data_IF_856527557809
#
_entry.id   IF_856527557809
#
_cell.length_a   1.000
_cell.length_b   1.000
_cell.length_c   1.000
_cell.angle_alpha   90.00
_cell.angle_beta   90.00
_cell.angle_gamma   90.00
#
_symmetry.space_group_name_H-M   'P 1'
#
loop_
_entity.id
_entity.type
_entity.pdbx_description
1 polymer ?
#
# COMPACT_ATOMS: atom_id res chain seq x y z
N UNK A 1 -18.36 -3.60 12.93
CA UNK A 1 -18.34 -2.60 11.76
C UNK A 1 -16.59 -3.25 11.27
N UNK A 2 -16.20 -3.11 10.39
CA UNK A 2 -14.98 -3.34 9.25
C UNK A 2 -14.52 -1.87 9.09
N UNK A 3 -14.64 -0.91 9.19
CA UNK A 3 -14.37 0.25 8.73
C UNK A 3 -12.34 0.39 9.18
N UNK A 4 -12.26 0.06 10.74
CA UNK A 4 -10.77 0.51 11.54
C UNK A 4 -9.94 -0.91 10.18
N UNK A 5 -10.23 -2.01 10.78
CA UNK A 5 -9.09 -3.06 10.16
C UNK A 5 -8.79 -2.65 8.65
N UNK A 6 -10.20 -2.22 7.58
CA UNK A 6 -9.92 -1.90 6.22
C UNK A 6 -9.07 -0.95 6.33
N UNK A 7 -9.14 0.46 6.97
CA UNK A 7 -8.15 1.53 7.15
C UNK A 7 -6.92 0.96 7.52
N UNK A 8 -6.50 0.30 8.50
CA UNK A 8 -5.63 -0.34 8.83
C UNK A 8 -4.80 -0.77 7.19
N UNK A 9 -5.41 -1.68 6.68
CA UNK A 9 -5.09 -2.51 5.80
C UNK A 9 -4.60 -1.63 4.43
N UNK A 10 -5.47 -0.41 4.59
CA UNK A 10 -5.21 0.10 3.22
C UNK A 10 -3.75 1.07 3.72
N UNK A 11 -3.60 1.27 5.38
CA UNK A 11 -2.59 2.12 5.30
C UNK A 11 -0.83 0.78 5.04
N UNK A 12 -1.28 -0.10 5.50
CA UNK A 12 -0.42 -1.32 4.95
C UNK A 12 0.25 -1.26 3.50
N UNK A 13 -1.64 -1.87 2.94
CA UNK A 13 -0.47 -1.50 1.28
C UNK A 13 -0.42 -0.40 0.45
N UNK A 14 -0.47 1.27 1.26
CA UNK A 14 0.50 2.27 0.77
C UNK A 14 1.58 2.51 1.13
N UNK A 15 1.88 1.62 2.51
CA UNK A 15 3.22 1.93 2.86
C UNK A 15 3.73 0.51 2.53
N UNK A 16 3.66 -0.60 2.11
CA UNK A 16 4.48 -1.46 2.00
C UNK A 16 4.46 -2.24 0.46
N UNK A 17 3.18 -1.55 -0.23
CA UNK A 17 3.28 -2.24 -1.80
C UNK A 17 3.95 -1.90 -2.47
N UNK A 18 4.80 -1.14 -2.46
CA UNK A 18 5.97 -0.79 -3.04
C UNK A 18 6.99 -1.84 -3.38
N UNK A 19 6.51 -3.17 -2.47
CA UNK A 19 7.34 -4.79 -2.89
C UNK A 19 7.36 -4.72 -3.97
N UNK A 20 6.22 -4.86 -4.82
CA UNK A 20 5.74 -5.43 -6.19
C UNK A 20 6.83 -4.97 -7.24
N UNK A 21 7.29 -3.77 -6.83
CA UNK A 21 8.33 -3.25 -8.13
C UNK A 21 9.85 -3.34 -7.71
N UNK A 22 9.63 -3.80 -6.19
CA UNK A 22 11.04 -4.63 -6.07
C UNK A 22 11.09 -5.81 -6.16
N UNK A 23 9.98 -6.45 -6.72
CA UNK A 23 10.50 -8.27 -7.16
C UNK A 23 11.07 -8.35 -8.58
N UNK A 24 11.83 -9.14 -8.74
CA UNK A 24 12.89 -9.29 -9.59
C UNK A 24 12.74 -10.58 -10.21
N UNK A 25 12.89 -11.14 -11.41
CA UNK A 25 13.44 -12.21 -12.16
C UNK A 25 14.98 -12.75 -11.88
N UNK A 26 15.49 -13.74 -11.76
CA UNK A 26 16.54 -14.41 -12.14
C UNK A 26 17.02 -15.09 -13.40
N UNK A 27 18.21 -15.03 -14.13
CA UNK A 27 18.41 -15.68 -15.20
C UNK A 27 17.71 -17.09 -15.61
N UNK A 28 17.50 -17.78 -13.99
CA UNK A 28 16.88 -18.94 -13.88
C UNK A 28 15.64 -19.07 -13.59
N UNK A 29 14.75 -17.89 -13.71
CA UNK A 29 13.57 -18.04 -13.70
C UNK A 29 12.87 -17.65 -12.19
N UNK A 30 13.71 -17.96 -11.14
CA UNK A 30 13.14 -17.15 -9.60
C UNK A 30 13.31 -15.69 -9.61
N UNK A 31 11.96 -15.61 -8.74
CA UNK A 31 11.72 -14.48 -8.31
C UNK A 31 12.35 -14.24 -6.97
N UNK A 32 13.20 -12.92 -6.57
CA UNK A 32 13.42 -12.78 -5.29
C UNK A 32 13.43 -11.13 -5.03
N UNK A 33 13.58 -11.04 -4.03
CA UNK A 33 13.24 -9.43 -3.51
C UNK A 33 14.13 -8.76 -3.27
N UNK A 34 14.41 -7.67 -4.15
CA UNK A 34 15.99 -6.21 -4.20
C UNK A 34 15.40 -4.81 -3.24
N UNK A 35 15.94 -5.25 -2.15
CA UNK A 35 15.97 -4.32 -1.07
C UNK A 35 16.63 -2.88 -1.49
N UNK A 36 17.42 -3.14 -2.50
CA UNK A 36 17.65 -1.76 -2.90
C UNK A 36 16.65 -0.73 -3.53
N UNK A 37 16.15 -1.54 -4.49
CA UNK A 37 14.80 -1.35 -5.32
C UNK A 37 13.97 -0.45 -4.12
N UNK A 38 13.71 -2.06 -3.69
CA UNK A 38 12.72 -1.42 -2.53
C UNK A 38 12.86 -0.06 -2.05
N UNK A 39 13.87 0.20 -1.77
CA UNK A 39 14.32 1.23 -0.81
C UNK A 39 14.52 2.21 -1.65
N UNK A 40 14.50 2.55 -3.00
CA UNK A 40 15.07 3.43 -4.11
C UNK A 40 13.19 4.16 -4.18
N UNK A 41 13.09 5.04 -3.19
CA UNK A 41 11.81 5.30 -3.36
C UNK A 41 12.09 6.95 -2.81
N UNK A 42 10.95 7.59 -3.94
CA UNK A 42 11.60 8.85 -4.19
C UNK A 42 11.51 10.27 -2.42
N UNK A 43 10.63 9.75 -1.65
CA UNK A 43 10.39 10.28 -0.64
C UNK A 43 11.13 10.00 0.41
N UNK A 44 12.22 10.99 0.39
CA UNK A 44 12.95 10.57 1.66
C UNK A 44 12.61 9.79 3.04
N UNK A 45 11.45 10.53 3.72
CA UNK A 45 10.62 10.21 4.57
C UNK A 45 10.18 9.01 4.24
N UNK A 46 9.72 8.42 3.46
CA UNK A 46 9.07 6.96 3.43
C UNK A 46 10.39 6.41 3.46
N UNK A 47 11.53 6.92 2.76
CA UNK A 47 12.99 5.55 2.38
C UNK A 47 13.57 5.70 3.85
N UNK A 48 13.42 6.64 4.67
CA UNK A 48 14.14 6.19 6.19
C UNK A 48 13.22 5.30 6.62
N UNK A 49 11.79 5.43 6.81
CA UNK A 49 10.68 4.69 7.12
C UNK A 49 10.83 2.70 6.63
N UNK A 50 11.14 2.52 5.11
CA UNK A 50 11.16 1.68 4.68
C UNK A 50 12.74 0.60 5.03
N UNK A 51 13.63 1.37 5.32
CA UNK A 51 14.98 1.65 6.19
C UNK A 51 14.96 0.42 7.11
N UNK A 52 13.82 1.13 8.20
CA UNK A 52 13.49 0.74 9.32
C UNK A 52 12.79 -0.74 9.09
N UNK A 53 11.90 -0.72 8.30
CA UNK A 53 10.82 -1.67 8.14
C UNK A 53 11.68 -3.06 7.51
N UNK A 54 12.66 -3.11 6.92
CA UNK A 54 13.32 -4.07 5.89
C UNK A 54 13.79 -5.19 7.09
N UNK A 55 14.67 -4.43 8.45
CA UNK A 55 15.00 -4.49 9.85
C UNK A 55 14.01 -5.72 10.45
N UNK A 56 12.55 -5.38 10.15
CA UNK A 56 11.50 -6.10 10.80
C UNK A 56 11.20 -7.75 10.58
N UNK A 57 11.12 -8.26 11.60
CA UNK A 57 11.14 -9.83 11.30
C UNK A 57 9.56 -9.94 10.81
N UNK A 58 8.96 -9.35 10.86
CA UNK A 58 7.71 -9.58 10.64
C UNK A 58 7.42 -9.46 8.96
N UNK A 59 7.98 -8.39 8.41
CA UNK A 59 8.53 -7.73 7.20
C UNK A 59 9.09 -8.80 6.08
N UNK A 60 10.40 -9.28 6.74
CA UNK A 60 10.99 -10.81 6.41
C UNK A 60 9.91 -12.00 6.25
N UNK A 61 9.38 -12.53 7.19
CA UNK A 61 8.65 -13.19 7.16
C UNK A 61 7.01 -13.02 6.33
N UNK A 62 7.15 -11.81 5.63
CA UNK A 62 6.14 -11.65 5.21
C UNK A 62 6.57 -11.65 3.45
N UNK A 63 7.39 -11.03 3.19
CA UNK A 63 8.41 -11.33 1.94
C UNK A 63 8.57 -12.91 1.42
N UNK A 64 9.09 -13.41 2.57
CA UNK A 64 9.68 -15.05 2.26
C UNK A 64 8.39 -15.79 1.76
N UNK A 65 7.19 -15.39 2.54
CA UNK A 65 5.36 -16.15 2.39
C UNK A 65 5.63 -15.82 0.42
N UNK A 66 6.13 -14.40 0.53
CA UNK A 66 5.17 -13.75 -0.81
C UNK A 66 6.13 -14.49 -2.32
N UNK A 67 7.64 -14.63 -1.71
CA UNK A 67 8.21 -15.00 -2.87
C UNK A 67 8.03 -16.99 -2.87
N UNK A 68 7.40 -17.29 -2.10
CA UNK A 68 7.49 -18.72 -1.90
C UNK A 68 6.20 -19.43 -2.90
N UNK A 69 4.99 -18.37 -2.41
CA UNK A 69 4.00 -18.82 -3.66
C UNK A 69 4.38 -18.39 -4.86
N UNK A 70 5.16 -17.09 -4.99
CA UNK A 70 5.91 -16.66 -6.32
C UNK A 70 6.28 -18.11 -7.29
N UNK A 71 7.28 -18.22 -6.57
CA UNK A 71 7.82 -19.32 -7.12
C UNK A 71 7.91 -20.62 -6.85
N UNK A 72 6.24 -21.08 -7.04
CA UNK A 72 5.73 -22.14 -7.45
C UNK A 72 4.58 -21.35 -8.45
N UNK A 73 4.81 -20.92 -9.24
CA UNK A 73 4.18 -19.70 -9.93
C UNK A 73 2.77 -19.74 -9.96
N UNK A 74 2.64 -18.96 -8.50
CA UNK A 74 1.28 -18.88 -8.43
C UNK A 74 1.18 -17.29 -8.13
N UNK A 75 0.14 -16.90 -8.31
CA UNK A 75 -0.05 -14.90 -7.29
C UNK A 75 -0.60 -15.51 -6.13
N UNK A 76 -0.12 -14.19 -5.22
CA UNK A 76 -0.91 -13.80 -4.25
C UNK A 76 -2.31 -13.41 -4.44
N UNK A 77 -2.76 -14.40 -3.84
CA UNK A 77 -4.49 -13.78 -3.75
C UNK A 77 -5.15 -13.70 -2.46
N UNK A 78 -5.34 -12.37 -1.67
CA UNK A 78 -5.67 -12.03 -0.40
C UNK A 78 -6.03 -10.71 -0.63
N UNK A 79 -6.22 -9.91 0.52
CA UNK A 79 -7.04 -9.10 0.73
C UNK A 79 -5.97 -7.67 0.28
N UNK A 80 -5.43 -8.14 0.94
CA UNK A 80 -4.03 -7.08 0.70
C UNK A 80 -3.33 -6.43 -0.64
N UNK A 81 -3.23 -7.45 -1.60
CA UNK A 81 -3.25 -7.28 -2.93
C UNK A 81 -4.54 -6.82 -3.87
N UNK A 82 -5.49 -6.91 -2.88
CA UNK A 82 -6.49 -5.96 -3.88
C UNK A 82 -6.37 -4.74 -3.56
N UNK A 83 -5.87 -4.14 -2.11
CA UNK A 83 -6.05 -3.23 -1.55
C UNK A 83 -4.71 -2.60 -2.23
N UNK A 84 -3.95 -2.98 -2.54
CA UNK A 84 -2.98 -2.35 -3.58
C UNK A 84 -3.38 -1.77 -4.87
N UNK A 85 -3.75 -2.79 -5.87
CA UNK A 85 -4.45 -2.82 -7.19
C UNK A 85 -5.36 -1.44 -6.87
N UNK A 86 -6.73 -1.20 -5.71
CA UNK A 86 -7.32 -0.49 -5.42
C UNK A 86 -6.16 0.84 -5.32
N UNK A 87 -5.50 1.23 -4.61
CA UNK A 87 -4.77 2.14 -4.53
C UNK A 87 -3.99 2.99 -5.81
N UNK A 88 -3.60 2.00 -6.92
CA UNK A 88 -2.98 2.29 -7.76
C UNK A 88 -3.96 2.79 -8.94
N UNK A 89 -5.16 2.61 -9.33
CA UNK A 89 -6.21 2.98 -9.90
C UNK A 89 -6.42 4.04 -9.52
N UNK A 90 -6.82 4.43 -7.99
CA UNK A 90 -7.79 5.22 -7.83
C UNK A 90 -6.62 6.87 -7.38
N UNK A 91 -5.26 6.70 -7.65
CA UNK A 91 -4.32 7.91 -7.27
C UNK A 91 -3.66 8.18 -8.54
N UNK A 92 -3.12 7.16 -9.15
CA UNK A 92 -1.82 7.20 -10.01
C UNK A 92 -0.94 6.97 -9.38
N UNK A 93 0.67 6.04 -9.62
CA UNK A 93 1.47 5.55 -9.51
C UNK A 93 2.02 6.85 -8.10
N UNK A 94 1.58 7.91 -8.12
CA UNK A 94 2.65 8.96 -7.40
C UNK A 94 1.83 9.97 -6.64
N UNK A 95 0.10 10.09 -6.79
CA UNK A 95 -0.48 10.97 -5.83
C UNK A 95 -1.32 10.54 -4.69
N UNK A 96 -0.92 8.99 -4.45
CA UNK A 96 -1.71 8.17 -3.25
C UNK A 96 -1.02 8.58 -1.99
N UNK A 97 0.09 8.26 -2.00
CA UNK A 97 1.17 8.82 -0.96
C UNK A 97 1.71 10.61 -1.07
N UNK A 98 1.24 10.96 -1.78
CA UNK A 98 1.47 12.75 -1.76
C UNK A 98 0.27 13.10 -0.51
N UNK A 99 -1.06 12.27 -1.06
CA UNK A 99 -2.16 12.93 -0.29
C UNK A 99 -2.36 12.06 0.87
N UNK A 100 -1.86 11.20 1.30
CA UNK A 100 -1.72 10.47 2.85
C UNK A 100 -0.52 11.18 3.82
N UNK A 101 0.77 11.78 3.06
CA UNK A 101 1.23 12.99 4.02
C UNK A 101 0.98 13.79 4.26
N UNK A 102 -0.06 14.48 3.16
CA UNK A 102 -0.56 15.96 3.18
C UNK A 102 -2.00 15.57 3.86
N UNK A 103 -2.65 14.61 4.25
CA UNK A 103 -3.43 14.51 5.40
C UNK A 103 -2.90 14.21 6.66
N UNK A 104 -1.76 13.50 6.40
CA UNK A 104 -1.24 13.20 8.10
C UNK A 104 -0.34 14.44 8.40
N UNK A 105 0.57 15.12 7.86
CA UNK A 105 1.09 16.62 7.87
C UNK A 105 -0.01 18.10 8.55
N UNK A 106 -1.75 17.60 7.79
CA UNK A 106 -2.30 18.56 8.26
C UNK A 106 -3.15 18.31 9.54
N UNK A 107 -3.01 17.57 10.12
CA UNK A 107 -4.21 16.87 11.35
C UNK A 107 -3.55 15.53 12.14
N UNK A 108 -3.29 15.48 13.27
CA UNK A 108 -2.94 14.79 14.30
C UNK A 108 -4.61 14.75 14.60
N UNK A 109 -5.44 15.24 14.23
CA UNK A 109 -6.91 15.36 14.85
C UNK A 109 -8.23 14.86 13.86
N UNK A 110 -7.42 14.92 12.84
CA UNK A 110 -8.98 14.36 11.49
C UNK A 110 -9.04 13.18 10.47
N UNK A 111 -8.79 12.39 11.51
CA UNK A 111 -9.06 10.69 10.92
C UNK A 111 -10.47 10.81 11.02
N UNK A 112 -11.59 11.32 11.94
CA UNK A 112 -12.74 11.94 11.47
C UNK A 112 -13.34 12.73 10.41
N UNK A 113 -13.31 12.34 8.84
CA UNK A 113 -14.55 13.21 8.27
C UNK A 113 -14.39 12.88 6.82
N UNK A 114 -14.05 11.91 6.23
CA UNK A 114 -14.38 11.41 4.67
C UNK A 114 -15.55 10.32 4.61
N UNK A 115 -16.12 10.50 5.49
CA UNK A 115 -17.84 9.07 5.30
C UNK A 115 -18.83 9.90 5.11
N UNK A 116 -18.72 11.60 5.07
CA UNK A 116 -19.96 12.31 4.95
C UNK A 116 -20.78 13.03 3.17
N UNK A 117 -19.56 12.40 2.71
CA UNK A 117 -19.63 12.98 1.03
C UNK A 117 -19.90 12.76 0.21
N UNK A 118 -20.76 11.15 0.62
CA UNK A 118 -22.01 10.27 -0.60
C UNK A 118 -23.53 10.15 -0.16
N UNK A 119 -23.79 10.81 0.35
CA UNK A 119 -25.01 11.18 1.09
C UNK A 119 -25.66 12.49 0.40
N UNK A 120 -25.48 12.88 -0.10
CA UNK A 120 -26.30 13.99 -0.83
C UNK A 120 -26.29 15.11 -2.08
N UNK A 121 -26.08 13.58 -3.14
CA UNK A 121 -26.51 13.89 -4.33
C UNK A 121 -27.79 13.79 -5.06
N UNK A 122 -29.20 13.18 -4.09
CA UNK A 122 -29.96 13.34 -4.68
C UNK A 122 -30.87 14.00 -3.31
N UNK A 123 -31.01 15.06 -3.20
CA UNK A 123 -32.08 15.55 -3.14
C UNK A 123 -32.28 17.09 -3.85
N UNK A 124 -32.42 17.28 -5.13
CA UNK A 124 -32.44 18.38 -5.45
C UNK A 124 -33.39 18.20 -7.07
N UNK A 125 -34.95 18.01 -7.15
CA UNK A 125 -35.67 17.72 -8.22
C UNK A 125 -37.36 17.70 -7.62
N UNK A 126 -37.85 18.58 -7.59
CA UNK A 126 -39.36 18.60 -7.59
C UNK A 126 -39.68 20.01 -6.58
N UNK A 127 -39.87 21.06 -6.53
CA UNK A 127 -40.50 21.70 -6.48
C UNK A 127 -40.98 22.86 -7.58
#
# INVERSE_FOLDING_TARGET
>A
GCGVSRAFLKAQALLFGGYRDALQSTKEGDIHFSEELFLDHKSQSLKQFLQSAVHLQLFKQFIDARLDILNKGKGPDDLFEEEIIKCETTAGKGRSYQQMVGNLKKGGGAIILNMKSKANVRAKGFT
#
